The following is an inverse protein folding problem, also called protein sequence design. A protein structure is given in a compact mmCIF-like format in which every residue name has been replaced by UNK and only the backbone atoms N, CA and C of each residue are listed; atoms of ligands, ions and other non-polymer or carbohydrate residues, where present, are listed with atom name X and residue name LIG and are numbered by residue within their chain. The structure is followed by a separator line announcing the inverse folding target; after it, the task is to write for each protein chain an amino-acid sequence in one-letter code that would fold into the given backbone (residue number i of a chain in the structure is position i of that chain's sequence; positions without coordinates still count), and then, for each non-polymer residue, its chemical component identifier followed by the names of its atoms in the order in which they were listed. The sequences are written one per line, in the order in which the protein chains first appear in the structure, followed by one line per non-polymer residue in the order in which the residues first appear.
data_IF_638783486141
#
_entry.id   IF_638783486141
#
_cell.length_a   1.000
_cell.length_b   1.000
_cell.length_c   1.000
_cell.angle_alpha   90.00
_cell.angle_beta   90.00
_cell.angle_gamma   90.00
#
_symmetry.space_group_name_H-M   'P 1'
#
loop_
_entity.id
_entity.type
_entity.pdbx_description
1 polymer ?
#
# COMPACT_ATOMS: atom_id res chain seq x y z
N UNK A 1 -8.81 -1.96 3.26
CA UNK A 1 -7.31 -2.67 3.34
C UNK A 1 -7.06 -3.86 2.70
N UNK A 2 -6.94 -4.93 3.14
CA UNK A 2 -6.63 -5.78 2.32
C UNK A 2 -7.52 -5.70 0.96
N UNK A 3 -8.41 -5.89 0.53
CA UNK A 3 -9.26 -5.73 -0.98
C UNK A 3 -8.38 -4.58 -1.59
N UNK A 4 -8.00 -3.74 -1.12
CA UNK A 4 -6.96 -2.63 -1.39
C UNK A 4 -5.65 -2.83 -1.96
N UNK A 5 -4.71 -4.05 -1.12
CA UNK A 5 -4.40 -4.71 -1.32
C UNK A 5 -3.81 -5.53 -2.37
N UNK A 6 -5.38 -6.32 -2.80
CA UNK A 6 -5.38 -7.40 -3.48
C UNK A 6 -5.49 -6.47 -4.90
N UNK A 7 -6.72 -5.41 -5.17
CA UNK A 7 -6.82 -4.73 -5.97
C UNK A 7 -5.53 -4.03 -6.68
N UNK A 8 -4.68 -4.12 -5.75
CA UNK A 8 -3.39 -3.50 -6.11
C UNK A 8 -2.22 -4.31 -6.86
N UNK A 9 -2.88 -5.55 -6.51
CA UNK A 9 -2.17 -7.09 -6.92
C UNK A 9 -0.95 -7.14 -5.61
N UNK A 10 -0.69 -6.52 -4.92
CA UNK A 10 -0.40 -7.01 -3.86
C UNK A 10 -0.17 -7.87 -2.73
N UNK A 11 0.93 -8.81 -2.96
CA UNK A 11 1.01 -10.34 -2.43
C UNK A 11 0.98 -9.71 -0.60
N UNK A 12 -0.35 -9.98 0.17
CA UNK A 12 -0.78 -10.01 1.09
C UNK A 12 -0.12 -11.19 2.22
N UNK A 13 0.98 -10.69 3.14
CA UNK A 13 1.18 -11.76 4.20
C UNK A 13 0.99 -11.63 5.61
N UNK A 14 0.64 -11.19 5.91
CA UNK A 14 -0.10 -10.37 7.20
C UNK A 14 -0.97 -9.44 7.40
N UNK A 15 -1.29 -9.08 8.24
CA UNK A 15 -2.54 -7.88 9.17
C UNK A 15 -3.18 -8.30 10.70
N UNK A 16 -2.89 -7.02 11.19
CA UNK A 16 -3.32 -6.92 12.12
C UNK A 16 -4.12 -5.39 12.44
N UNK A 17 -5.61 -5.26 12.98
CA UNK A 17 -6.55 -4.34 13.07
C UNK A 17 -6.82 -4.15 14.43
N UNK A 18 -6.77 -2.80 15.25
CA UNK A 18 -7.06 -2.60 16.50
C UNK A 18 -8.05 -1.33 16.41
N UNK A 19 -9.18 -1.94 17.24
CA UNK A 19 -10.17 -0.70 17.05
C UNK A 19 -10.51 -0.25 18.68
N UNK A 20 -10.33 1.49 18.68
CA UNK A 20 -10.18 2.13 19.88
C UNK A 20 -11.79 2.04 20.17
N UNK A 21 -11.69 2.35 21.85
CA UNK A 21 -13.06 2.68 22.35
C UNK A 21 -12.52 4.91 22.57
N UNK A 22 -13.87 5.34 22.42
CA UNK A 22 -14.99 5.15 21.60
C UNK A 22 -15.00 4.83 20.31
N UNK A 23 -13.95 5.34 19.35
CA UNK A 23 -14.77 5.13 18.04
C UNK A 23 -12.63 4.67 17.52
N UNK A 24 -12.63 4.93 16.47
CA UNK A 24 -11.11 4.35 15.65
C UNK A 24 -10.65 3.22 15.18
N UNK A 25 -9.76 3.42 14.47
CA UNK A 25 -9.20 1.73 14.23
C UNK A 25 -7.98 2.28 13.69
N UNK A 26 -7.03 1.38 14.02
CA UNK A 26 -5.39 1.54 13.32
C UNK A 26 -5.58 0.42 12.86
N UNK A 27 -4.96 -0.08 11.41
CA UNK A 27 -4.84 -1.37 11.04
C UNK A 27 -3.40 -1.48 10.00
N UNK A 28 -2.79 -2.20 10.13
CA UNK A 28 -1.77 -2.65 9.08
C UNK A 28 -1.79 -3.52 8.48
N UNK A 29 -2.13 -3.96 6.69
CA UNK A 29 -1.91 -4.96 6.15
C UNK A 29 0.29 -5.07 5.81
N UNK A 30 0.66 -5.79 6.35
CA UNK A 30 2.06 -6.16 5.65
C UNK A 30 2.05 -7.01 4.22
N UNK A 31 2.89 -6.62 2.93
CA UNK A 31 2.60 -7.24 1.78
C UNK A 31 4.16 -7.31 1.65
N UNK A 32 3.96 -8.02 0.31
CA UNK A 32 5.48 -8.64 -0.09
C UNK A 32 6.67 -7.06 -0.22
N UNK A 33 7.78 -7.08 1.08
CA UNK A 33 8.52 -5.95 0.95
C UNK A 33 7.96 -4.59 1.29
N UNK A 34 6.80 -4.39 1.70
CA UNK A 34 6.72 -3.33 2.07
C UNK A 34 5.58 -3.10 2.86
N UNK A 35 4.19 -2.24 3.02
CA UNK A 35 2.42 -2.30 4.00
C UNK A 35 2.01 -1.20 3.20
N UNK A 36 0.48 -1.47 3.55
CA UNK A 36 -0.54 -0.74 3.47
C UNK A 36 -0.95 -0.19 5.19
N UNK A 37 -1.02 1.25 5.58
CA UNK A 37 -1.07 1.33 7.02
C UNK A 37 -2.32 2.48 7.44
N UNK A 38 -3.52 2.23 7.44
CA UNK A 38 -4.52 3.09 7.87
C UNK A 38 -4.63 3.63 9.55
N UNK A 39 -5.12 4.83 10.17
CA UNK A 39 -5.53 5.43 10.63
C UNK A 39 -6.72 5.96 10.91
N UNK A 40 -7.82 5.68 11.86
CA UNK A 40 -8.88 6.91 11.62
C UNK A 40 -9.43 7.43 12.85
N UNK A 41 -10.53 8.52 12.64
CA UNK A 41 -10.89 9.69 13.60
C UNK A 41 -12.42 9.77 12.45
N UNK A 42 -13.42 8.85 13.01
CA UNK A 42 -14.37 9.15 12.95
C UNK A 42 -15.33 10.37 13.26
N UNK A 43 -14.93 10.54 14.05
CA UNK A 43 -15.36 12.02 14.59
C UNK A 43 -15.01 13.25 13.90
N UNK A 44 -14.23 12.65 12.87
CA UNK A 44 -13.66 14.02 12.14
C UNK A 44 -14.37 13.75 10.94
N UNK A 45 -14.64 12.19 10.78
CA UNK A 45 -14.50 12.11 9.23
C UNK A 45 -13.26 11.90 8.86
N UNK A 46 -12.17 11.23 9.58
CA UNK A 46 -10.71 11.54 8.57
C UNK A 46 -9.96 9.99 8.92
N UNK A 47 -9.35 9.90 7.43
CA UNK A 47 -8.02 8.70 7.72
C UNK A 47 -7.31 9.17 7.18
N UNK A 48 -6.22 8.87 8.44
CA UNK A 48 -4.59 9.15 7.28
C UNK A 48 -3.97 7.18 6.96
N UNK A 49 -3.59 7.48 5.60
CA UNK A 49 -3.65 6.31 4.66
C UNK A 49 -2.05 6.28 4.36
N UNK A 50 -1.06 5.20 4.34
CA UNK A 50 -0.11 5.09 4.00
C UNK A 50 0.22 3.98 3.20
N UNK A 51 0.51 4.16 2.00
CA UNK A 51 -0.03 2.65 0.83
C UNK A 51 1.97 2.56 0.28
N UNK A 52 2.74 2.13 0.64
CA UNK A 52 4.05 2.02 0.35
C UNK A 52 4.14 0.64 -0.16
N UNK A 53 4.31 0.53 -1.44
CA UNK A 53 4.94 -0.95 -2.49
C UNK A 53 6.04 -0.88 -2.86
N UNK A 54 6.66 -2.11 -3.56
CA UNK A 54 7.61 -2.71 -4.07
C UNK A 54 7.37 -3.30 -5.34
N UNK A 55 8.59 -2.80 -6.12
CA UNK A 55 8.69 -3.14 -7.59
C UNK A 55 7.70 -2.49 -8.23
N UNK A 56 7.77 -3.02 -9.74
CA UNK A 56 6.88 -2.23 -10.97
C UNK A 56 5.18 -2.44 -11.05
N UNK A 57 5.45 -3.53 -10.23
CA UNK A 57 3.72 -4.65 -10.75
C UNK A 57 3.11 -3.87 -9.78
N UNK A 58 3.10 -3.34 -8.51
CA UNK A 58 1.79 -2.59 -7.53
C UNK A 58 2.29 -1.62 -7.93
N UNK A 59 1.21 -0.92 -8.29
CA UNK A 59 1.32 0.63 -8.17
C UNK A 59 0.18 1.06 -6.95
N UNK A 60 0.83 1.78 -5.82
CA UNK A 60 0.21 2.62 -4.70
C UNK A 60 -0.89 3.14 -5.24
N UNK A 61 -1.32 3.46 -6.23
CA UNK A 61 -2.43 4.50 -6.64
C UNK A 61 -3.86 3.55 -6.70
N UNK A 62 -3.67 2.42 -7.32
CA UNK A 62 -4.94 1.40 -7.63
C UNK A 62 -5.06 1.05 -5.88
N UNK A 63 -4.73 1.07 -4.83
CA UNK A 63 -4.85 0.85 -3.61
C UNK A 63 -5.61 2.06 -3.12
N UNK A 64 -4.76 3.14 -3.43
CA UNK A 64 -5.37 4.34 -3.14
C UNK A 64 -6.79 4.85 -3.58
N UNK A 65 -6.94 4.46 -4.84
CA UNK A 65 -8.49 4.86 -5.51
C UNK A 65 -9.65 4.19 -5.50
N UNK A 66 -9.00 2.54 -5.02
CA UNK A 66 -9.89 1.43 -3.98
C UNK A 66 -9.90 2.25 -2.68
N UNK A 67 -9.17 2.74 -1.97
CA UNK A 67 -10.10 3.22 -0.63
C UNK A 67 -10.19 4.43 -0.76
N UNK A 68 -10.08 5.35 -1.27
CA UNK A 68 -11.19 6.40 -1.69
C UNK A 68 -12.34 6.11 -2.04
N UNK A 69 -12.76 4.90 -2.94
CA UNK A 69 -14.32 4.85 -3.25
C UNK A 69 -14.81 3.89 -2.28
N UNK A 70 -14.27 3.38 -1.49
CA UNK A 70 -14.71 2.36 -0.03
C UNK A 70 -14.76 2.99 0.98
N UNK A 71 -13.64 4.15 1.19
CA UNK A 71 -14.13 5.45 2.26
C UNK A 71 -14.92 6.49 1.75
N UNK A 72 -15.57 6.56 0.97
CA UNK A 72 -16.55 7.82 0.09
C UNK A 72 -15.75 8.64 0.58
N UNK A 73 -14.32 8.91 0.49
CA UNK A 73 -13.92 10.53 0.58
C UNK A 73 -13.91 11.48 -0.33
N UNK A 74 -14.94 12.62 0.29
CA UNK A 74 -15.26 13.53 -0.37
C UNK A 74 -13.80 14.21 -1.03
N UNK A 75 -13.01 14.23 0.13
CA UNK A 75 -11.72 15.00 -0.62
C UNK A 75 -10.36 14.18 0.20
N UNK A 76 -9.60 14.55 -1.05
CA UNK A 76 -7.62 14.08 -0.77
C UNK A 76 -7.00 14.58 -0.74
N UNK A 77 -5.45 14.32 0.10
CA UNK A 77 -4.71 15.31 -0.50
C UNK A 77 -3.51 13.89 0.39
N UNK A 78 -2.53 14.02 -0.97
CA UNK A 78 -1.67 12.86 -1.33
C UNK A 78 -0.04 13.57 -1.31
N UNK A 79 0.84 12.64 -1.01
CA UNK A 79 2.19 13.11 -1.27
C UNK A 79 2.57 11.25 -1.53
N UNK A 80 3.61 11.56 -2.60
CA UNK A 80 3.90 10.30 -3.66
C UNK A 80 5.64 10.56 -2.91
N UNK A 81 6.29 9.93 -1.90
CA UNK A 81 7.91 9.88 -2.14
C UNK A 81 8.30 8.48 -2.44
N UNK A 82 9.42 8.60 -3.41
CA UNK A 82 9.88 7.49 -4.18
C UNK A 82 11.35 6.84 -2.81
N UNK A 83 11.55 6.13 -2.71
CA UNK A 83 12.05 5.19 -1.52
C UNK A 83 12.85 4.43 -1.92
N UNK A 84 14.36 4.40 -1.52
CA UNK A 84 15.15 3.32 -2.13
C UNK A 84 15.81 3.94 -2.63
N UNK A 85 16.30 5.23 -3.59
CA UNK A 85 16.83 5.87 -4.45
C UNK A 85 18.39 5.59 -4.12
N UNK A 86 18.74 4.47 -4.82
CA UNK A 86 20.46 4.28 -3.86
C UNK A 86 20.89 4.31 -5.55
N UNK A 87 22.21 4.70 -5.34
CA UNK A 87 23.46 5.39 -6.34
C UNK A 87 24.61 4.33 -6.14
N UNK A 88 23.91 3.10 -6.02
CA UNK A 88 25.26 1.55 -5.97
C UNK A 88 25.44 1.42 -6.95
N UNK A 89 27.09 1.21 -7.53
CA UNK A 89 27.54 0.58 -8.72
C UNK A 89 26.57 -0.87 -8.94
N UNK A 90 25.80 -1.38 -10.11
CA UNK A 90 25.76 -2.75 -9.94
C UNK A 90 24.65 -2.87 -9.16
N UNK A 91 23.67 -2.03 -8.46
CA UNK A 91 22.99 -2.51 -7.82
C UNK A 91 21.94 -3.38 -8.69
N UNK A 92 21.25 -4.41 -8.47
CA UNK A 92 20.32 -5.26 -8.78
C UNK A 92 18.72 -4.59 -8.39
N UNK A 93 18.33 -4.35 -9.59
CA UNK A 93 16.76 -3.74 -9.12
C UNK A 93 16.04 -4.86 -9.28
N UNK A 94 14.80 -5.03 -8.61
CA UNK A 94 13.79 -6.36 -9.14
C UNK A 94 12.82 -6.08 -10.32
N UNK A 95 13.14 -5.97 -11.04
CA UNK A 95 12.46 -5.75 -12.55
C UNK A 95 12.91 -6.67 -13.60
N UNK A 96 14.26 -7.02 -13.86
CA UNK A 96 14.64 -7.84 -15.14
C UNK A 96 14.39 -9.10 -15.00
N UNK A 97 14.65 -10.36 -14.45
CA UNK A 97 14.65 -11.59 -14.57
C UNK A 97 13.40 -12.24 -14.88
N UNK A 98 11.83 -11.96 -14.84
CA UNK A 98 11.27 -12.59 -14.76
C UNK A 98 10.61 -12.89 -16.33
N UNK A 99 11.04 -11.90 -17.03
CA UNK A 99 11.18 -12.68 -18.51
C UNK A 99 11.96 -13.47 -19.07
N UNK A 100 12.99 -14.10 -18.77
CA UNK A 100 14.03 -14.79 -18.92
C UNK A 100 13.54 -16.22 -18.57
N UNK A 101 12.63 -16.76 -17.87
CA UNK A 101 12.35 -18.23 -17.21
C UNK A 101 11.39 -18.87 -18.44
N UNK A 102 10.36 -18.09 -19.05
CA UNK A 102 9.35 -18.62 -19.40
C UNK A 102 10.12 -19.22 -20.84
N UNK A 103 10.80 -19.05 -21.56
CA UNK A 103 11.27 -19.49 -22.71
C UNK A 103 13.05 -20.24 -22.89
N UNK A 104 12.74 -20.94 -22.35
CA UNK A 104 13.97 -22.21 -22.20
C UNK A 104 13.28 -23.35 -22.59
#
# INVERSE_FOLDING_TARGET
MIGAAEYAKATVVDYVFHKFAPHGLSGVVVISESHLAIHTWPEYGYAAVDLFTCGESVDPWDAFFYLSRELEAESNTTMELKRGLLDIPNLRHKADNEEKALSS
#
